data_IF_667973430662
#
_entry.id   IF_667973430662
#
_cell.length_a   1.000
_cell.length_b   1.000
_cell.length_c   1.000
_cell.angle_alpha   90.00
_cell.angle_beta   90.00
_cell.angle_gamma   90.00
#
_symmetry.space_group_name_H-M   'P 1'
#
loop_
_entity.id
_entity.type
_entity.pdbx_description
1 polymer ?
#
# COMPACT_ATOMS: atom_id res chain seq x y z
N UNK A 1 5.19 22.80 61.43
CA UNK A 1 5.65 22.66 60.53
C UNK A 1 5.90 21.31 60.47
N UNK A 2 4.91 20.74 59.50
CA UNK A 2 5.04 19.14 59.31
C UNK A 2 5.57 19.04 57.90
N UNK A 3 6.34 18.63 57.21
CA UNK A 3 6.64 18.12 56.19
C UNK A 3 6.08 16.94 55.63
N UNK A 4 5.53 16.94 54.21
CA UNK A 4 4.37 15.73 54.16
C UNK A 4 5.57 15.44 52.77
N UNK A 5 6.05 14.58 52.95
CA UNK A 5 7.12 13.67 51.62
C UNK A 5 5.51 12.98 50.65
N UNK A 6 5.62 13.80 49.51
CA UNK A 6 4.99 12.63 48.32
C UNK A 6 5.76 11.54 47.89
N UNK A 7 5.42 11.14 47.89
CA UNK A 7 6.10 9.54 47.32
C UNK A 7 5.25 9.47 45.65
N UNK A 8 5.78 9.44 44.72
CA UNK A 8 5.97 9.71 43.64
C UNK A 8 6.11 7.87 43.09
N UNK A 9 4.98 7.53 43.00
CA UNK A 9 4.85 5.88 42.08
C UNK A 9 4.97 6.04 40.36
N UNK A 10 6.28 5.61 40.08
CA UNK A 10 6.39 5.52 38.95
C UNK A 10 5.81 4.13 38.48
N UNK A 11 4.85 4.32 37.37
CA UNK A 11 3.96 3.20 36.65
C UNK A 11 4.84 2.81 35.66
N UNK A 12 5.72 1.65 35.93
CA UNK A 12 5.98 1.17 34.51
C UNK A 12 5.20 -0.02 34.07
N UNK A 13 4.63 0.29 32.88
CA UNK A 13 4.02 -0.42 32.11
C UNK A 13 4.75 -1.40 30.96
N UNK A 14 4.65 -2.45 31.61
CA UNK A 14 5.27 -3.56 30.97
C UNK A 14 4.26 -3.86 29.44
N UNK A 15 4.65 -3.45 28.21
CA UNK A 15 3.76 -3.83 27.37
C UNK A 15 3.91 -5.37 27.14
N UNK A 16 3.46 -6.00 27.52
CA UNK A 16 3.27 -7.82 27.26
C UNK A 16 2.84 -7.62 25.83
N UNK A 17 4.21 -7.80 24.76
CA UNK A 17 3.55 -8.73 23.59
C UNK A 17 2.84 -10.14 23.96
N UNK A 18 1.80 -9.70 23.56
CA UNK A 18 1.46 -11.11 23.41
C UNK A 18 1.84 -12.26 22.20
N UNK A 19 2.74 -12.86 21.87
CA UNK A 19 2.83 -13.91 20.89
C UNK A 19 2.06 -14.38 20.40
N UNK A 20 1.15 -13.96 19.63
CA UNK A 20 -0.10 -15.23 19.02
C UNK A 20 0.25 -16.65 18.98
N UNK A 21 0.35 -17.61 19.50
CA UNK A 21 0.37 -18.95 18.97
C UNK A 21 0.69 -19.13 17.62
N UNK A 22 1.71 -19.91 17.01
CA UNK A 22 2.33 -20.09 15.76
C UNK A 22 1.68 -21.18 15.65
N UNK A 23 0.35 -20.94 14.40
CA UNK A 23 -0.09 -22.68 14.16
C UNK A 23 0.85 -23.36 13.21
N UNK A 24 1.35 -24.78 14.41
CA UNK A 24 1.56 -25.30 13.02
C UNK A 24 3.41 -25.69 13.24
N UNK A 25 3.95 -24.90 14.24
CA UNK A 25 5.17 -25.05 13.90
C UNK A 25 6.61 -24.82 12.67
N UNK A 26 5.57 -24.40 11.32
CA UNK A 26 6.41 -24.20 10.58
C UNK A 26 6.91 -22.94 10.32
N UNK A 27 8.19 -23.36 9.71
CA UNK A 27 9.00 -22.07 9.46
C UNK A 27 8.93 -21.37 8.01
N UNK A 28 7.77 -20.54 7.74
CA UNK A 28 7.45 -20.22 6.90
C UNK A 28 8.41 -19.58 5.83
N UNK A 29 9.68 -19.13 6.50
CA UNK A 29 10.53 -18.53 5.45
C UNK A 29 11.14 -19.53 4.83
N UNK A 30 10.99 -20.45 4.65
CA UNK A 30 11.38 -21.59 4.31
C UNK A 30 10.33 -22.12 3.00
N UNK A 31 9.49 -21.67 2.77
CA UNK A 31 8.44 -22.20 2.04
C UNK A 31 8.31 -21.36 0.83
N UNK A 32 8.04 -20.95 -0.26
CA UNK A 32 7.88 -20.14 -1.27
C UNK A 32 6.25 -19.76 -1.65
N UNK A 33 6.41 -18.23 -1.42
CA UNK A 33 5.15 -17.40 -1.46
C UNK A 33 4.27 -18.18 -2.93
N UNK A 34 3.20 -18.25 -2.56
CA UNK A 34 2.81 -18.35 -4.03
C UNK A 34 2.78 -16.97 -5.77
N UNK A 35 2.67 -17.87 -6.58
CA UNK A 35 2.58 -16.92 -7.65
C UNK A 35 1.68 -15.96 -7.74
N UNK A 36 2.19 -14.75 -8.05
CA UNK A 36 1.39 -13.54 -8.16
C UNK A 36 1.19 -13.22 -9.84
N UNK A 37 0.26 -12.50 -10.05
CA UNK A 37 0.08 -12.32 -11.58
C UNK A 37 0.87 -11.48 -11.78
N UNK A 38 1.29 -11.85 -13.65
CA UNK A 38 2.18 -10.69 -13.92
C UNK A 38 1.67 -9.23 -13.97
N UNK A 39 0.72 -9.13 -13.98
CA UNK A 39 0.18 -7.82 -14.13
C UNK A 39 0.07 -6.77 -12.61
N UNK A 40 -0.02 -7.44 -11.67
CA UNK A 40 0.22 -6.75 -11.06
C UNK A 40 1.44 -6.82 -10.02
N UNK A 41 2.83 -8.11 -10.66
CA UNK A 41 3.47 -7.67 -10.14
C UNK A 41 5.12 -6.78 -10.48
N UNK A 42 4.36 -6.38 -11.34
CA UNK A 42 4.88 -5.37 -12.78
C UNK A 42 4.08 -3.94 -12.80
N UNK A 43 2.62 -4.03 -11.86
CA UNK A 43 1.73 -2.51 -11.60
C UNK A 43 2.29 -1.17 -10.43
N UNK A 44 1.63 -0.69 -10.92
CA UNK A 44 1.73 0.25 -9.45
C UNK A 44 -0.05 0.59 -9.12
N UNK A 45 0.11 0.67 -8.07
CA UNK A 45 -1.33 0.82 -7.48
C UNK A 45 -1.75 1.65 -7.63
N UNK A 46 -2.92 2.29 -7.75
CA UNK A 46 -3.44 3.68 -7.13
C UNK A 46 -5.10 3.44 -6.63
N UNK A 47 -4.59 4.08 -5.05
CA UNK A 47 -5.96 3.70 -4.01
C UNK A 47 -6.57 5.11 -4.42
N UNK A 48 -8.01 4.96 -4.39
CA UNK A 48 -9.14 5.78 -4.78
C UNK A 48 -10.12 5.94 -3.47
N UNK A 49 -10.35 6.71 -3.04
CA UNK A 49 -11.46 7.25 -1.94
C UNK A 49 -12.27 8.07 -2.96
N UNK A 50 -13.19 7.44 -3.41
CA UNK A 50 -14.47 7.56 -4.76
C UNK A 50 -15.10 9.22 -3.61
N UNK A 51 -15.21 9.51 -2.64
CA UNK A 51 -15.73 10.60 -2.14
C UNK A 51 -15.20 11.78 -2.05
N UNK A 52 -13.74 11.69 -2.00
CA UNK A 52 -12.45 12.99 -2.43
C UNK A 52 -11.73 12.86 -3.74
N UNK A 53 -12.29 12.25 -4.36
CA UNK A 53 -11.40 12.05 -5.98
C UNK A 53 -12.00 12.77 -6.79
N UNK A 54 -13.47 13.16 -6.66
CA UNK A 54 -14.02 14.20 -7.68
C UNK A 54 -14.66 15.24 -6.78
N UNK A 55 -15.07 16.31 -7.68
CA UNK A 55 -16.00 17.40 -7.45
C UNK A 55 -17.17 16.72 -6.88
N UNK A 56 -17.84 15.70 -7.81
CA UNK A 56 -18.88 15.19 -7.61
C UNK A 56 -18.41 14.02 -6.26
N UNK A 57 -17.63 13.52 -5.97
CA UNK A 57 -17.79 12.20 -5.24
C UNK A 57 -18.24 10.81 -5.18
N UNK A 58 -18.16 10.49 -6.34
CA UNK A 58 -18.99 9.21 -6.97
C UNK A 58 -18.10 8.68 -8.03
N UNK A 59 -18.46 7.19 -8.33
CA UNK A 59 -18.24 6.38 -9.45
C UNK A 59 -18.09 6.98 -10.98
N UNK A 60 -18.91 7.72 -10.81
CA UNK A 60 -18.85 8.74 -12.61
C UNK A 60 -17.91 9.72 -12.47
N UNK A 61 -17.40 10.61 -11.17
CA UNK A 61 -16.43 11.45 -10.91
C UNK A 61 -14.89 10.74 -11.02
N UNK A 62 -15.01 9.36 -11.06
CA UNK A 62 -13.79 8.43 -10.69
C UNK A 62 -13.63 7.99 -12.00
N UNK A 63 -14.46 7.67 -13.14
CA UNK A 63 -14.41 7.15 -14.77
C UNK A 63 -14.08 8.03 -15.49
N UNK A 64 -14.78 9.50 -15.67
CA UNK A 64 -14.34 10.68 -16.36
C UNK A 64 -12.86 11.00 -16.30
N UNK A 65 -12.16 10.80 -14.81
CA UNK A 65 -10.51 10.95 -14.93
C UNK A 65 -9.67 9.67 -15.18
N UNK A 66 -10.07 8.47 -15.84
CA UNK A 66 -9.46 7.57 -16.38
C UNK A 66 -8.66 7.61 -17.28
N UNK A 67 -8.56 8.99 -18.34
CA UNK A 67 -7.77 9.31 -19.00
C UNK A 67 -6.37 10.36 -18.62
N UNK A 68 -6.61 10.80 -17.40
CA UNK A 68 -5.52 11.41 -16.55
C UNK A 68 -4.71 10.42 -15.81
N UNK A 69 -5.30 8.92 -15.13
CA UNK A 69 -4.89 8.03 -15.00
C UNK A 69 -4.00 7.08 -15.66
N UNK A 70 -4.36 6.75 -16.35
CA UNK A 70 -3.65 6.51 -18.13
C UNK A 70 -2.80 7.19 -18.29
N UNK A 71 -2.38 8.20 -18.51
CA UNK A 71 -1.45 9.45 -18.57
C UNK A 71 -0.36 8.87 -17.59
N UNK A 72 -0.56 9.30 -16.55
CA UNK A 72 0.12 8.59 -15.02
C UNK A 72 0.87 7.76 -15.11
N UNK A 73 0.14 6.86 -16.08
CA UNK A 73 0.85 5.35 -16.30
C UNK A 73 0.33 4.16 -15.19
N UNK A 74 -0.58 4.83 -14.13
CA UNK A 74 -0.85 3.64 -13.54
C UNK A 74 -1.96 2.16 -13.88
N UNK A 75 -1.92 1.38 -13.07
CA UNK A 75 -2.35 0.41 -13.90
C UNK A 75 -3.33 -0.97 -12.86
N UNK A 76 -3.17 -0.99 -11.49
CA UNK A 76 -4.37 -1.27 -10.88
C UNK A 76 -4.94 -0.15 -10.31
N UNK A 77 -6.27 -0.31 -9.83
CA UNK A 77 -7.10 0.81 -9.83
C UNK A 77 -7.70 0.22 -8.47
N UNK A 78 -7.40 0.55 -6.94
CA UNK A 78 -7.97 -0.09 -6.28
C UNK A 78 -9.05 0.89 -5.53
N UNK A 79 -10.09 -0.12 -5.11
CA UNK A 79 -10.71 1.45 -5.06
C UNK A 79 -11.60 0.88 -3.49
N UNK A 80 -11.46 2.32 -2.61
CA UNK A 80 -11.70 1.82 -1.35
C UNK A 80 -13.08 1.61 -0.74
N UNK A 81 -13.79 1.42 0.61
CA UNK A 81 -14.83 0.81 0.33
C UNK A 81 -16.24 1.42 -0.43
N UNK A 82 -16.53 0.65 -1.13
CA UNK A 82 -18.22 1.65 -1.57
C UNK A 82 -19.57 0.89 -1.65
N UNK A 83 -19.80 0.12 -0.63
CA UNK A 83 -20.90 -0.68 -0.10
C UNK A 83 -21.49 0.32 0.93
N UNK A 84 -22.75 0.49 1.03
CA UNK A 84 -23.54 1.19 2.31
C UNK A 84 -22.99 1.59 3.84
N UNK A 85 -22.69 2.70 4.00
CA UNK A 85 -22.42 2.79 5.55
C UNK A 85 -23.25 2.84 6.84
N UNK A 86 -22.50 2.12 7.40
CA UNK A 86 -23.54 1.99 8.97
C UNK A 86 -24.20 3.64 9.40
N UNK A 87 -25.15 3.63 9.66
CA UNK A 87 -25.76 5.11 10.60
C UNK A 87 -25.72 5.10 12.00
N UNK A 88 -25.89 3.85 12.19
CA UNK A 88 -25.84 3.51 13.61
C UNK A 88 -24.66 3.36 14.80
N UNK A 89 -24.15 4.68 15.61
CA UNK A 89 -22.79 4.37 16.45
C UNK A 89 -21.91 5.12 15.14
N UNK A 90 -22.23 5.97 13.96
CA UNK A 90 -21.05 6.23 13.39
C UNK A 90 -20.42 7.13 13.66
N UNK A 91 -18.87 7.36 13.36
CA UNK A 91 -18.12 8.66 13.42
C UNK A 91 -18.59 9.55 12.75
N UNK A 92 -17.58 10.98 13.00
CA UNK A 92 -18.23 11.73 11.82
C UNK A 92 -19.02 11.96 10.99
N UNK A 93 -18.81 13.14 10.43
CA UNK A 93 -20.50 13.34 9.54
C UNK A 93 -20.79 12.49 8.66
N UNK A 94 -19.68 12.07 7.71
CA UNK A 94 -19.65 10.66 6.80
C UNK A 94 -19.88 9.44 7.07
N UNK A 95 -19.19 8.72 8.45
CA UNK A 95 -19.40 7.65 9.05
C UNK A 95 -18.18 7.25 8.46
N UNK A 96 -17.52 5.95 8.60
CA UNK A 96 -16.50 5.47 8.23
C UNK A 96 -16.84 4.80 6.89
N UNK A 97 -16.28 4.64 6.01
CA UNK A 97 -16.68 3.63 4.81
C UNK A 97 -16.15 2.01 5.39
N UNK A 98 -15.14 1.61 6.13
CA UNK A 98 -15.31 0.59 6.51
C UNK A 98 -16.43 -0.35 7.87
N UNK A 99 -17.35 0.72 7.97
CA UNK A 99 -18.65 0.26 8.97
C UNK A 99 -19.62 -0.36 7.65
N UNK A 100 -19.27 -1.50 6.80
CA UNK A 100 -20.08 -2.17 6.15
C UNK A 100 -21.73 -2.19 6.68
N UNK A 101 -22.88 -1.41 6.08
CA UNK A 101 -23.99 -2.00 6.36
C UNK A 101 -24.62 -2.62 5.14
N UNK A 102 -24.71 -3.31 3.99
CA UNK A 102 -24.47 -4.01 3.19
C UNK A 102 -23.89 -4.80 2.05
N UNK A 103 -23.35 -5.59 2.63
CA UNK A 103 -22.41 -6.58 1.75
C UNK A 103 -22.29 -6.35 0.12
N UNK A 104 -24.13 -6.52 -0.37
CA UNK A 104 -24.28 -6.83 -1.62
C UNK A 104 -24.90 -5.21 -2.23
N UNK A 105 -25.06 -4.07 -1.52
CA UNK A 105 -25.05 -3.03 -1.68
C UNK A 105 -23.60 -2.05 -2.30
N UNK A 106 -24.27 -0.84 -3.09
CA UNK A 106 -23.30 0.28 -3.59
C UNK A 106 -23.66 1.72 -2.52
N UNK A 107 -22.64 2.09 -1.71
CA UNK A 107 -23.53 3.36 -1.58
C UNK A 107 -24.14 4.58 -2.62
N UNK A 108 -25.64 4.87 -2.00
CA UNK A 108 -25.78 5.88 -2.33
C UNK A 108 -25.59 6.34 -3.44
N UNK A 109 -24.49 7.40 -2.69
CA UNK A 109 -23.83 8.61 -2.24
C UNK A 109 -22.71 8.45 -3.59
N UNK A 110 -22.12 6.79 -3.77
CA UNK A 110 -21.33 7.10 -4.79
C UNK A 110 -21.71 6.40 -5.90
N UNK A 111 -23.17 5.97 -6.27
CA UNK A 111 -24.27 5.62 -7.54
C UNK A 111 -24.31 4.20 -7.78
N UNK A 112 -24.50 3.71 -8.58
CA UNK A 112 -25.64 2.46 -8.80
C UNK A 112 -24.49 1.36 -9.25
N UNK A 113 -24.98 -0.15 -9.20
CA UNK A 113 -24.46 -1.32 -9.81
C UNK A 113 -24.21 -1.02 -11.18
N UNK A 114 -24.73 -0.18 -12.07
CA UNK A 114 -24.54 0.19 -13.52
C UNK A 114 -23.25 1.29 -13.61
N UNK A 115 -22.89 2.02 -12.41
CA UNK A 115 -22.17 3.13 -12.43
C UNK A 115 -21.08 2.23 -12.60
N UNK A 116 -20.58 1.12 -11.53
CA UNK A 116 -20.03 0.21 -10.78
C UNK A 116 -19.31 -0.82 -12.47
N UNK A 117 -20.32 -1.26 -13.11
CA UNK A 117 -20.38 -2.07 -14.00
C UNK A 117 -19.47 -1.10 -15.59
N UNK A 118 -19.97 0.45 -15.47
CA UNK A 118 -19.84 0.85 -16.72
C UNK A 118 -18.18 1.39 -15.89
N UNK A 119 -17.43 1.64 -14.88
CA UNK A 119 -16.16 2.18 -14.26
C UNK A 119 -15.19 0.71 -14.52
N UNK A 120 -15.86 -0.06 -14.05
CA UNK A 120 -14.84 -1.95 -14.43
C UNK A 120 -14.65 -2.01 -16.05
N UNK A 121 -15.41 -1.41 -16.81
CA UNK A 121 -15.39 -1.39 -18.55
C UNK A 121 -14.94 -0.31 -18.82
N UNK A 122 -14.72 0.45 -18.77
CA UNK A 122 -13.89 1.91 -19.11
C UNK A 122 -12.62 1.46 -18.46
N UNK A 123 -11.86 0.83 -17.43
CA UNK A 123 -11.26 0.72 -16.92
C UNK A 123 -10.47 -0.42 -17.31
N UNK A 124 -11.14 -1.53 -18.05
CA UNK A 124 -10.45 -2.85 -18.46
C UNK A 124 -10.58 -2.05 -20.23
N UNK A 125 -10.77 -1.26 -20.96
CA UNK A 125 -10.64 -0.41 -21.92
C UNK A 125 -9.58 0.38 -22.26
N UNK A 126 -8.80 0.62 -21.02
CA UNK A 126 -7.86 1.60 -21.24
C UNK A 126 -6.54 0.49 -20.45
N UNK A 127 -6.95 -0.90 -20.18
CA UNK A 127 -6.08 -1.37 -19.65
C UNK A 127 -5.57 -1.58 -18.21
N UNK A 128 -6.05 -1.02 -17.58
CA UNK A 128 -6.07 -0.69 -16.54
C UNK A 128 -7.40 -1.92 -15.75
N UNK A 129 -6.66 -2.64 -14.53
CA UNK A 129 -7.38 -3.80 -13.29
C UNK A 129 -7.75 -2.64 -12.27
N UNK A 130 -9.21 -3.21 -12.03
CA UNK A 130 -10.00 -3.04 -10.80
C UNK A 130 -10.15 -4.05 -9.90
N UNK A 131 -9.46 -3.88 -8.67
CA UNK A 131 -9.67 -4.25 -7.21
C UNK A 131 -10.36 -3.77 -6.32
N UNK A 132 -11.40 -3.78 -5.44
CA UNK A 132 -12.27 -3.58 -4.33
C UNK A 132 -11.76 -3.64 -3.06
N UNK A 133 -12.30 -3.02 -1.95
CA UNK A 133 -11.65 -2.97 -0.51
C UNK A 133 -12.72 -3.75 -0.03
N UNK A 134 -12.70 -4.74 0.52
CA UNK A 134 -13.22 -6.18 1.46
C UNK A 134 -13.25 -6.02 2.72
N UNK A 135 -13.96 -5.34 3.99
CA UNK A 135 -14.49 -5.49 4.92
C UNK A 135 -14.93 -6.55 5.65
N UNK A 136 -14.07 -7.38 5.89
CA UNK A 136 -14.61 -8.90 6.68
C UNK A 136 -14.47 -9.42 7.56
N UNK A 137 -13.57 -8.55 8.58
CA UNK A 137 -13.39 -8.53 10.23
C UNK A 137 -14.81 -8.18 11.20
N UNK A 138 -15.53 -7.44 10.53
CA UNK A 138 -16.56 -6.91 11.10
C UNK A 138 -17.82 -6.10 10.03
N UNK A 139 -18.70 -5.40 10.85
CA UNK A 139 -19.65 -4.42 10.09
C UNK A 139 -20.20 -3.60 11.10
N UNK A 140 -20.92 -2.82 10.23
CA UNK A 140 -21.88 -1.69 10.51
C UNK A 140 -22.82 -2.45 11.66
N UNK A 141 -23.42 -2.10 12.97
CA UNK A 141 -23.81 -1.82 13.83
C UNK A 141 -25.97 -2.44 13.28
N UNK A 142 -26.05 -1.39 12.59
CA UNK A 142 -27.10 -1.57 11.56
C UNK A 142 -26.95 -2.30 10.17
N UNK A 143 -26.44 -3.60 10.20
CA UNK A 143 -26.12 -4.30 9.31
C UNK A 143 -27.16 -5.60 9.83
N UNK A 144 -27.74 -5.65 8.52
CA UNK A 144 -28.89 -6.55 8.56
C UNK A 144 -28.64 -8.04 9.18
N UNK A 145 -27.46 -8.57 9.20
CA UNK A 145 -27.02 -9.64 9.37
C UNK A 145 -26.75 -9.78 11.04
N UNK A 146 -26.59 -8.36 11.73
CA UNK A 146 -27.36 -8.72 12.97
C UNK A 146 -28.57 -8.98 13.23
N UNK A 147 -29.44 -8.84 12.74
CA UNK A 147 -30.75 -9.39 13.28
C UNK A 147 -31.30 -10.87 12.73
N UNK A 148 -30.68 -11.24 10.99
CA UNK A 148 -30.83 -12.08 10.72
C UNK A 148 -29.81 -13.41 11.28
N UNK A 149 -28.64 -13.30 11.36
CA UNK A 149 -28.00 -13.99 12.16
C UNK A 149 -26.65 -13.32 12.81
N UNK A 150 -27.46 -13.37 14.27
CA UNK A 150 -26.47 -13.03 15.53
C UNK A 150 -25.37 -14.01 15.63
N UNK A 151 -25.62 -15.23 15.32
CA UNK A 151 -24.38 -16.15 15.40
C UNK A 151 -23.19 -16.21 14.55
N UNK A 152 -23.11 -14.84 13.79
CA UNK A 152 -21.99 -14.67 12.92
C UNK A 152 -20.98 -13.88 13.76
N UNK A 153 -21.67 -13.37 14.86
CA UNK A 153 -20.82 -12.30 15.31
C UNK A 153 -20.23 -12.98 17.17
N UNK A 154 -18.91 -12.37 17.48
CA UNK A 154 -18.50 -12.51 18.38
C UNK A 154 -19.39 -12.18 19.70
N UNK A 155 -19.61 -12.75 20.61
CA UNK A 155 -20.44 -12.59 22.29
C UNK A 155 -19.29 -12.16 22.85
N UNK A 156 -19.84 -11.49 24.05
CA UNK A 156 -19.24 -11.42 25.32
C UNK A 156 -20.00 -12.37 26.07
N UNK A 157 -19.26 -12.51 27.61
CA UNK A 157 -19.48 -13.27 28.73
C UNK A 157 -21.01 -12.88 29.28
N UNK A 158 -21.74 -11.95 28.62
CA UNK A 158 -23.14 -11.80 28.95
C UNK A 158 -24.09 -12.08 27.79
N UNK A 159 -23.59 -12.73 26.93
CA UNK A 159 -24.20 -13.00 25.47
C UNK A 159 -24.71 -11.55 24.42
N UNK A 160 -23.57 -10.66 24.90
CA UNK A 160 -23.84 -9.26 23.67
C UNK A 160 -23.18 -9.64 22.69
N UNK A 161 -23.46 -8.91 21.29
CA UNK A 161 -22.48 -9.07 20.74
C UNK A 161 -21.40 -7.83 20.63
N UNK A 162 -20.06 -8.18 20.44
CA UNK A 162 -19.19 -7.43 21.17
C UNK A 162 -18.37 -6.59 19.37
N UNK A 163 -17.28 -5.81 19.98
CA UNK A 163 -16.49 -5.21 18.82
C UNK A 163 -15.41 -5.79 19.21
N UNK A 164 -14.42 -5.38 17.81
CA UNK A 164 -12.95 -5.72 17.67
C UNK A 164 -12.06 -4.00 18.70
N UNK A 165 -10.93 -4.44 19.27
CA UNK A 165 -10.31 -3.34 20.05
C UNK A 165 -11.50 -2.28 20.70
N UNK A 166 -10.91 -0.87 19.98
CA UNK A 166 -11.90 0.21 20.69
C UNK A 166 -12.48 0.67 19.55
N UNK A 167 -12.83 0.02 18.69
CA UNK A 167 -13.72 0.36 17.16
C UNK A 167 -15.12 0.22 17.45
N UNK A 168 -15.80 0.89 18.44
CA UNK A 168 -17.55 1.20 18.96
C UNK A 168 -18.49 1.16 17.87
N UNK A 169 -17.94 1.65 17.01
CA UNK A 169 -18.65 1.89 15.66
C UNK A 169 -19.09 0.84 14.84
N UNK A 170 -18.38 -0.71 14.99
CA UNK A 170 -18.87 -2.05 13.98
C UNK A 170 -18.81 -3.02 15.09
N UNK A 171 -19.24 -4.12 14.65
CA UNK A 171 -19.76 -5.70 15.28
C UNK A 171 -18.65 -6.44 14.58
N UNK A 172 -17.88 -7.02 15.08
CA UNK A 172 -16.99 -8.05 15.20
C UNK A 172 -17.51 -9.46 14.60
N UNK A 173 -16.92 -10.20 13.64
CA UNK A 173 -17.53 -11.19 12.72
C UNK A 173 -16.75 -12.14 13.75
N UNK A 174 -17.29 -13.40 13.73
CA UNK A 174 -17.05 -14.97 14.25
C UNK A 174 -16.12 -16.03 13.25
N UNK A 175 -15.32 -16.14 12.83
CA UNK A 175 -14.82 -16.73 11.91
C UNK A 175 -15.00 -18.54 11.76
N UNK A 176 -15.40 -18.80 13.69
CA UNK A 176 -15.69 -20.01 14.28
C UNK A 176 -16.67 -20.68 13.50
N UNK A 177 -17.59 -19.64 13.18
CA UNK A 177 -18.94 -20.14 12.19
C UNK A 177 -18.57 -20.38 10.98
N UNK A 178 -19.07 -21.24 10.28
CA UNK A 178 -18.54 -22.21 9.12
C UNK A 178 -19.58 -21.73 8.10
N UNK A 179 -20.64 -21.27 8.52
CA UNK A 179 -22.08 -20.42 8.31
C UNK A 179 -21.77 -19.05 7.74
N UNK A 180 -20.94 -18.15 8.23
CA UNK A 180 -20.58 -17.31 8.31
C UNK A 180 -19.21 -16.81 7.12
N UNK A 181 -18.25 -18.18 7.20
CA UNK A 181 -17.54 -18.63 6.17
C UNK A 181 -17.78 -18.13 4.79
N UNK A 182 -18.97 -19.68 4.50
CA UNK A 182 -19.87 -19.73 3.02
C UNK A 182 -20.72 -18.54 3.01
N UNK A 183 -20.99 -18.07 3.49
CA UNK A 183 -21.49 -16.34 3.04
C UNK A 183 -20.42 -15.26 2.85
N UNK A 184 -19.66 -15.25 3.12
CA UNK A 184 -18.26 -14.90 2.56
C UNK A 184 -17.66 -14.65 1.45
N UNK A 185 -17.26 -16.00 1.51
CA UNK A 185 -16.96 -16.60 -0.27
C UNK A 185 -18.00 -16.31 -0.99
N UNK A 186 -19.35 -16.60 -0.74
CA UNK A 186 -20.80 -16.27 -1.89
C UNK A 186 -20.49 -15.18 -2.15
N UNK A 187 -20.26 -13.99 -0.86
CA UNK A 187 -20.31 -12.62 -1.04
C UNK A 187 -19.13 -12.15 -2.31
N UNK A 188 -18.28 -12.56 -2.05
CA UNK A 188 -17.03 -12.68 -3.27
C UNK A 188 -17.22 -12.89 -4.19
N UNK A 189 -17.40 -13.97 -4.37
CA UNK A 189 -17.67 -14.54 -5.42
C UNK A 189 -18.58 -13.67 -6.64
N UNK A 190 -20.00 -13.42 -5.49
CA UNK A 190 -20.65 -12.45 -6.49
C UNK A 190 -20.30 -11.37 -6.31
N UNK A 191 -19.31 -10.11 -6.03
CA UNK A 191 -18.60 -9.32 -6.62
C UNK A 191 -17.71 -9.59 -7.92
N UNK A 192 -16.91 -10.48 -7.80
CA UNK A 192 -16.21 -11.06 -9.04
C UNK A 192 -16.82 -10.98 -10.33
N UNK A 193 -18.00 -12.22 -10.07
CA UNK A 193 -18.84 -12.27 -10.86
C UNK A 193 -19.87 -11.27 -11.63
N UNK A 194 -20.12 -10.31 -10.50
CA UNK A 194 -21.00 -9.51 -11.10
C UNK A 194 -20.59 -8.15 -12.09
N UNK A 195 -19.27 -8.03 -11.36
CA UNK A 195 -19.02 -6.81 -11.58
C UNK A 195 -17.28 -6.60 -13.05
N UNK A 196 -16.96 -7.90 -12.69
CA UNK A 196 -15.20 -8.29 -13.53
C UNK A 196 -14.42 -7.86 -12.88
N UNK A 197 -14.63 -7.90 -11.67
CA UNK A 197 -13.18 -7.45 -11.02
C UNK A 197 -12.24 -8.25 -10.61
N UNK A 198 -10.98 -7.53 -10.91
CA UNK A 198 -9.82 -8.09 -11.07
C UNK A 198 -8.92 -8.82 -9.79
N UNK A 199 -9.63 -8.41 -8.59
CA UNK A 199 -9.05 -8.71 -7.31
C UNK A 199 -9.77 -7.87 -6.19
N UNK A 200 -9.13 -8.33 -4.95
CA UNK A 200 -9.38 -7.85 -3.92
C UNK A 200 -8.47 -6.71 -2.87
N UNK A 201 -8.43 -6.07 -1.91
CA UNK A 201 -8.07 -5.82 -0.79
C UNK A 201 -8.70 -5.93 0.40
N UNK A 202 -8.30 -6.57 1.63
CA UNK A 202 -8.88 -7.04 2.54
C UNK A 202 -8.43 -6.30 4.00
N UNK A 203 -9.41 -5.53 4.27
CA UNK A 203 -9.44 -4.84 5.57
C UNK A 203 -8.71 -5.91 6.76
N UNK A 204 -7.33 -5.17 7.31
CA UNK A 204 -7.20 -6.18 8.69
C UNK A 204 -7.26 -7.70 8.21
N UNK A 205 -7.00 -7.76 7.30
CA UNK A 205 -6.56 -9.45 6.56
C UNK A 205 -6.25 -10.17 8.21
N UNK A 206 -5.40 -9.32 8.54
CA UNK A 206 -4.39 -10.72 9.81
C UNK A 206 -5.66 -11.15 10.80
N UNK A 207 -7.04 -10.81 10.80
CA UNK A 207 -7.89 -11.04 12.08
C UNK A 207 -8.43 -12.06 11.83
N UNK A 208 -8.77 -12.14 10.53
CA UNK A 208 -9.46 -13.74 9.77
C UNK A 208 -8.61 -14.66 10.11
N UNK A 209 -8.91 -16.07 10.55
CA UNK A 209 -7.99 -16.76 10.47
C UNK A 209 -7.57 -17.67 8.67
N UNK A 210 -5.90 -17.64 8.53
CA UNK A 210 -5.75 -17.97 7.35
C UNK A 210 -5.97 -19.16 6.77
N UNK A 211 -6.50 -20.25 7.34
CA UNK A 211 -7.11 -21.54 6.78
C UNK A 211 -8.51 -20.95 5.93
N UNK A 212 -9.51 -20.13 6.79
CA UNK A 212 -10.36 -19.30 5.65
C UNK A 212 -10.08 -18.54 4.43
N UNK A 213 -8.80 -18.13 4.87
CA UNK A 213 -8.06 -17.24 3.16
C UNK A 213 -8.10 -18.12 2.56
N UNK A 214 -7.56 -19.23 2.39
CA UNK A 214 -7.45 -21.02 1.76
C UNK A 214 -8.07 -21.32 1.63
N UNK A 215 -9.48 -21.53 1.92
CA UNK A 215 -11.04 -22.03 1.59
C UNK A 215 -10.93 -20.95 0.35
N UNK A 216 -11.40 -19.59 0.98
CA UNK A 216 -11.81 -18.44 -0.22
C UNK A 216 -11.28 -18.37 -1.42
N UNK A 217 -10.01 -18.40 -1.10
CA UNK A 217 -8.88 -18.38 -2.49
C UNK A 217 -9.41 -19.63 -3.10
N UNK A 218 -9.50 -20.73 -2.76
CA UNK A 218 -9.52 -22.04 -3.49
C UNK A 218 -11.02 -22.26 -4.01
N UNK A 219 -11.97 -21.21 -3.79
CA UNK A 219 -13.28 -21.28 -4.03
C UNK A 219 -13.20 -20.20 -5.80
N UNK A 220 -12.52 -19.42 -5.02
CA UNK A 220 -12.63 -17.94 -6.09
C UNK A 220 -11.61 -17.98 -7.34
N UNK A 221 -10.83 -19.09 -7.13
CA UNK A 221 -9.79 -18.97 -8.26
C UNK A 221 -10.58 -19.59 -9.36
N UNK A 222 -11.60 -20.67 -8.94
CA UNK A 222 -12.44 -21.30 -9.97
C UNK A 222 -13.85 -20.27 -10.48
N UNK A 223 -13.80 -19.01 -10.23
CA UNK A 223 -14.20 -17.96 -10.74
C UNK A 223 -13.30 -17.37 -11.80
N UNK A 224 -12.38 -16.81 -11.17
CA UNK A 224 -11.51 -16.41 -12.45
C UNK A 224 -10.32 -16.41 -11.47
N UNK A 225 -9.23 -17.20 -12.52
CA UNK A 225 -8.25 -17.76 -12.04
C UNK A 225 -7.00 -16.52 -11.90
N UNK A 226 -7.04 -15.48 -12.56
CA UNK A 226 -5.94 -13.97 -12.53
C UNK A 226 -6.24 -12.99 -11.62
N UNK A 227 -6.94 -13.54 -10.20
CA UNK A 227 -7.16 -12.54 -9.10
C UNK A 227 -6.06 -12.25 -8.30
N UNK A 228 -6.05 -11.02 -7.87
CA UNK A 228 -4.86 -10.35 -7.13
C UNK A 228 -5.45 -9.98 -5.84
N UNK A 229 -4.93 -10.55 -4.87
CA UNK A 229 -5.13 -10.33 -3.63
C UNK A 229 -4.51 -9.76 -2.93
N UNK A 230 -4.92 -8.58 -2.03
CA UNK A 230 -4.18 -7.64 -1.09
C UNK A 230 -4.21 -7.81 0.53
N UNK A 231 -3.54 -8.07 0.94
CA UNK A 231 -3.95 -8.34 2.39
C UNK A 231 -3.48 -7.19 3.59
N UNK A 232 -3.97 -6.39 4.27
CA UNK A 232 -3.85 -5.30 5.08
C UNK A 232 -3.52 -6.42 6.59
N UNK A 233 -2.39 -6.16 6.59
CA UNK A 233 -1.59 -6.98 7.44
C UNK A 233 -0.29 -7.36 7.43
N UNK A 234 0.51 -8.03 8.06
CA UNK A 234 2.28 -8.42 8.47
C UNK A 234 2.01 -9.99 8.94
N UNK A 235 1.36 -10.79 8.29
CA UNK A 235 1.35 -12.06 8.57
C UNK A 235 1.97 -13.21 7.40
N UNK A 236 2.89 -13.46 7.81
CA UNK A 236 3.53 -13.89 6.78
C UNK A 236 3.11 -15.65 6.00
N UNK A 237 2.57 -16.21 7.00
CA UNK A 237 1.39 -17.62 6.24
C UNK A 237 0.72 -17.38 5.62
N UNK A 238 -0.02 -16.24 5.49
CA UNK A 238 -1.49 -16.07 4.48
C UNK A 238 -0.54 -15.66 3.06
N UNK A 239 0.71 -15.64 2.47
CA UNK A 239 1.21 -14.78 1.46
C UNK A 239 1.84 -16.84 0.60
N UNK A 240 1.72 -17.73 1.82
CA UNK A 240 2.18 -19.06 1.17
C UNK A 240 0.73 -19.53 -0.09
N UNK A 241 -0.37 -19.49 0.53
CA UNK A 241 -1.19 -19.91 -0.36
C UNK A 241 -2.45 -18.94 -0.94
N UNK A 242 -2.51 -17.58 0.26
CA UNK A 242 -3.88 -17.26 0.18
C UNK A 242 -3.68 -15.62 -0.77
N UNK A 243 -2.79 -15.13 0.08
CA UNK A 243 -2.71 -13.38 -0.41
C UNK A 243 -1.58 -13.44 -1.49
N UNK A 244 -1.32 -12.48 -2.64
CA UNK A 244 -0.78 -12.09 -3.41
C UNK A 244 0.62 -11.11 -3.04
N UNK A 245 0.24 -10.61 -2.09
CA UNK A 245 0.79 -9.49 -1.54
C UNK A 245 0.36 -8.44 0.06
N UNK A 246 0.98 -8.39 0.65
CA UNK A 246 0.62 -7.37 1.85
C UNK A 246 0.88 -6.45 2.10
N UNK A 247 1.30 -5.54 2.54
CA UNK A 247 1.66 -4.21 3.78
C UNK A 247 2.89 -4.55 4.12
N UNK A 248 3.52 -2.93 3.65
CA UNK A 248 4.97 -3.40 4.81
C UNK A 248 4.72 -2.14 5.92
N UNK A 249 4.08 -2.41 6.47
CA UNK A 249 3.87 -1.34 7.93
C UNK A 249 5.06 -0.86 8.32
N UNK A 250 5.99 -1.84 9.04
CA UNK A 250 7.66 -2.10 9.29
C UNK A 250 8.27 -0.90 8.66
N UNK A 251 8.59 -1.36 7.36
CA UNK A 251 9.20 -0.30 6.46
C UNK A 251 8.41 1.06 6.77
N UNK A 252 7.35 1.14 6.36
CA UNK A 252 6.77 2.28 6.26
C UNK A 252 6.90 3.30 8.23
N UNK A 253 6.99 2.32 8.93
CA UNK A 253 7.08 3.26 10.11
C UNK A 253 9.15 3.79 10.53
N UNK A 254 10.02 2.84 9.73
CA UNK A 254 11.11 3.16 9.67
C UNK A 254 11.28 3.72 8.33
N UNK A 255 10.70 4.38 7.48
CA UNK A 255 10.89 6.05 6.52
C UNK A 255 10.77 6.87 7.09
N UNK A 256 9.23 6.90 7.99
CA UNK A 256 8.68 7.76 8.56
C UNK A 256 10.05 8.01 9.98
N UNK A 257 10.19 6.99 11.03
CA UNK A 257 11.39 7.71 12.01
C UNK A 257 12.61 8.28 11.08
N UNK A 258 13.09 7.70 9.95
CA UNK A 258 14.47 8.10 9.30
C UNK A 258 14.27 9.45 8.34
N UNK A 259 13.15 9.75 7.67
CA UNK A 259 12.56 11.10 7.03
C UNK A 259 12.56 12.37 8.30
N UNK A 260 11.73 11.76 9.43
CA UNK A 260 11.88 12.68 10.71
C UNK A 260 13.44 12.73 11.88
N UNK A 261 14.67 12.53 11.23
CA UNK A 261 16.17 12.31 11.62
C UNK A 261 15.73 11.83 12.88
N UNK A 262 14.62 10.36 13.15
CA UNK A 262 14.75 9.82 14.61
C UNK A 262 15.92 8.64 14.22
N UNK A 263 16.13 8.12 12.67
CA UNK A 263 16.98 6.77 13.22
C UNK A 263 17.28 7.23 11.74
N UNK A 264 18.74 6.85 11.69
CA UNK A 264 19.66 6.46 10.74
C UNK A 264 19.13 5.77 9.11
N UNK A 265 19.42 6.43 7.73
CA UNK A 265 19.22 5.78 6.94
C UNK A 265 19.24 4.04 6.90
N UNK A 266 20.32 3.78 7.69
CA UNK A 266 20.41 1.75 7.51
C UNK A 266 19.14 1.43 8.12
N UNK A 267 17.68 1.72 8.95
CA UNK A 267 17.07 1.09 9.64
C UNK A 267 15.93 1.22 8.44
N UNK A 268 16.22 1.44 6.76
CA UNK A 268 15.38 1.48 6.34
C UNK A 268 16.03 -0.32 5.60
N UNK A 269 17.23 -0.66 5.31
CA UNK A 269 17.92 -1.76 5.05
C UNK A 269 17.51 -2.52 6.24
N UNK A 270 17.09 -2.55 7.57
CA UNK A 270 17.43 -3.52 9.23
C UNK A 270 15.81 -4.10 8.99
N UNK A 271 14.77 -2.47 8.10
CA UNK A 271 13.37 -3.27 8.37
C UNK A 271 13.25 -4.17 6.85
N UNK A 272 13.47 -4.06 6.07
CA UNK A 272 13.63 -4.68 4.78
C UNK A 272 14.09 -6.22 4.95
N UNK A 273 15.40 -6.41 5.22
CA UNK A 273 15.53 -7.29 5.66
C UNK A 273 15.02 -8.14 6.53
N UNK A 274 14.30 -8.02 7.85
CA UNK A 274 13.64 -8.49 8.86
C UNK A 274 12.60 -9.11 8.13
N UNK A 275 11.59 -8.44 7.14
CA UNK A 275 10.95 -9.08 6.30
C UNK A 275 11.25 -9.71 5.61
N UNK A 276 11.92 -9.71 4.60
CA UNK A 276 12.85 -10.55 3.12
C UNK A 276 13.44 -11.88 4.55
N UNK A 277 13.86 -12.19 5.50
CA UNK A 277 14.12 -13.16 6.02
C UNK A 277 12.51 -14.00 7.06
N UNK A 278 11.93 -12.97 7.21
CA UNK A 278 10.76 -14.07 7.90
C UNK A 278 9.13 -14.47 7.12
N UNK A 279 9.38 -13.48 6.06
CA UNK A 279 8.27 -14.06 4.93
C UNK A 279 8.59 -15.58 3.74
N UNK A 280 8.00 -15.77 3.22
CA UNK A 280 8.61 -16.84 2.10
C UNK A 280 8.93 -16.31 1.16
N UNK A 281 9.89 -17.06 0.30
CA UNK A 281 10.19 -16.63 -0.76
C UNK A 281 9.88 -16.19 -1.94
N UNK A 282 9.90 -15.39 -2.43
CA UNK A 282 9.25 -14.22 -3.74
C UNK A 282 7.82 -13.93 -2.97
N UNK A 283 7.93 -13.86 -1.61
CA UNK A 283 6.55 -12.50 -0.98
C UNK A 283 6.55 -11.14 -1.47
N UNK A 284 5.58 -10.99 -2.12
CA UNK A 284 5.40 -9.43 -2.58
C UNK A 284 4.79 -8.68 -1.56
N UNK A 285 5.47 -7.17 -1.47
CA UNK A 285 4.89 -6.49 -0.78
C UNK A 285 4.11 -5.27 -1.11
N UNK A 286 3.32 -4.52 -0.86
CA UNK A 286 2.81 -3.32 -1.19
C UNK A 286 3.78 -2.06 -0.82
N UNK A 287 4.45 -1.53 -1.33
CA UNK A 287 5.42 -0.18 -0.86
C UNK A 287 4.91 1.45 -0.79
N UNK A 288 4.61 2.11 0.33
CA UNK A 288 4.27 3.24 0.30
C UNK A 288 4.79 4.13 1.55
N UNK A 289 4.48 5.29 0.86
CA UNK A 289 4.90 6.51 1.78
C UNK A 289 3.80 6.88 2.65
N UNK A 290 2.41 6.90 1.71
CA UNK A 290 1.47 7.62 2.77
C UNK A 290 0.00 6.47 1.87
N UNK A 291 -0.99 6.04 3.04
CA UNK A 291 -2.17 5.67 2.22
C UNK A 291 -3.65 6.62 2.67
N UNK A 292 -4.72 6.01 2.76
CA UNK A 292 -5.63 6.69 3.31
C UNK A 292 -5.82 6.52 4.51
N UNK A 293 -4.78 5.83 5.61
CA UNK A 293 -4.94 5.69 6.98
C UNK A 293 -4.20 6.54 7.63
N UNK A 294 -3.24 6.82 7.09
CA UNK A 294 -1.99 7.97 7.25
C UNK A 294 -2.28 9.51 6.68
N UNK A 295 -1.59 10.50 7.69
CA UNK A 295 -0.78 11.37 7.30
C UNK A 295 -0.47 11.74 6.15
N UNK A 296 -0.92 12.52 5.39
CA UNK A 296 -0.02 12.94 3.89
C UNK A 296 1.35 12.83 4.23
N UNK A 297 2.74 12.15 3.20
CA UNK A 297 3.41 12.34 2.91
C UNK A 297 4.13 13.96 3.07
N UNK A 298 3.25 15.00 2.31
CA UNK A 298 4.11 16.09 2.01
C UNK A 298 3.61 16.90 3.50
N UNK A 299 3.09 16.80 4.19
CA UNK A 299 2.57 17.22 5.18
C UNK A 299 3.20 16.70 6.59
N UNK A 300 4.28 15.52 6.32
CA UNK A 300 5.13 14.83 7.55
C UNK A 300 6.01 15.16 6.93
N UNK A 301 7.17 15.45 5.70
CA UNK A 301 8.30 15.70 4.89
C UNK A 301 8.46 16.71 4.27
N UNK A 302 7.51 17.72 3.85
CA UNK A 302 7.75 18.63 3.00
C UNK A 302 7.98 18.39 1.49
N UNK A 303 7.86 19.10 0.29
CA UNK A 303 7.56 18.85 -0.94
C UNK A 303 8.88 18.16 -1.20
N UNK A 304 10.35 18.12 -1.23
CA UNK A 304 11.00 17.51 -1.44
C UNK A 304 11.11 15.80 -0.71
N UNK A 305 11.03 16.16 0.91
CA UNK A 305 11.14 15.00 1.55
C UNK A 305 9.83 13.85 1.16
N UNK A 306 8.95 14.15 0.77
CA UNK A 306 7.85 13.45 -0.10
C UNK A 306 8.32 13.10 -1.29
N UNK A 307 8.61 13.61 -2.40
CA UNK A 307 9.45 13.13 -3.40
C UNK A 307 10.03 11.88 -3.45
N UNK A 308 11.54 12.69 -2.38
CA UNK A 308 12.63 11.71 -1.92
C UNK A 308 11.40 10.30 -1.52
N UNK A 309 11.30 9.83 -0.34
CA UNK A 309 10.19 8.66 0.11
C UNK A 309 9.70 8.11 -1.34
N UNK A 310 8.67 8.59 -1.82
CA UNK A 310 7.96 7.98 -3.07
C UNK A 310 9.26 7.78 -3.80
N UNK A 311 10.07 7.95 -4.26
CA UNK A 311 11.33 7.42 -5.01
C UNK A 311 11.79 6.06 -4.46
N UNK A 312 12.03 5.94 -3.25
CA UNK A 312 12.15 4.54 -3.06
C UNK A 312 11.06 3.61 -2.95
N UNK A 313 9.97 4.07 -2.75
CA UNK A 313 9.29 3.21 -3.10
C UNK A 313 8.92 2.71 -4.43
N UNK A 314 9.42 3.74 -5.39
CA UNK A 314 9.52 3.11 -6.57
C UNK A 314 10.33 2.69 -7.56
N UNK A 315 11.56 2.31 -6.44
CA UNK A 315 12.84 2.19 -7.01
C UNK A 315 13.47 0.49 -6.23
N UNK A 316 12.47 0.34 -4.64
CA UNK A 316 12.28 -0.55 -3.96
C UNK A 316 11.69 -1.82 -4.90
N UNK A 317 11.78 -3.28 -4.11
CA UNK A 317 11.35 -4.37 -4.46
C UNK A 317 9.62 -4.01 -4.32
N UNK A 318 8.78 -4.63 -4.93
CA UNK A 318 7.00 -4.85 -4.23
C UNK A 318 6.65 -4.04 -5.50
N UNK A 319 5.50 -3.72 -4.61
CA UNK A 319 4.16 -2.93 -5.76
C UNK A 319 3.95 -1.89 -5.01
N UNK A 320 4.74 -0.28 -5.81
CA UNK A 320 4.62 0.61 -5.31
C UNK A 320 2.38 1.12 -5.21
N UNK A 321 2.19 1.73 -4.58
CA UNK A 321 1.37 2.46 -4.13
C UNK A 321 1.19 4.32 -4.51
N UNK A 322 0.46 4.62 -4.91
CA UNK A 322 -0.37 6.14 -5.20
C UNK A 322 -1.53 6.01 -4.32
N UNK A 323 -1.58 6.50 -3.40
CA UNK A 323 -3.05 6.92 -3.01
C UNK A 323 -3.25 8.68 -3.50
N UNK A 324 -4.14 9.12 -3.76
CA UNK A 324 -5.60 9.88 -4.65
C UNK A 324 -4.92 11.24 -3.99
N UNK A 325 -4.20 12.19 -4.81
CA UNK A 325 -3.90 13.37 -4.33
C UNK A 325 -2.11 13.63 -4.28
N UNK A 326 -1.41 12.97 -3.98
CA UNK A 326 -0.16 12.05 -3.94
C UNK A 326 0.41 12.63 -5.00
N UNK A 327 0.07 12.52 -6.42
CA UNK A 327 0.38 12.61 -7.79
C UNK A 327 0.47 14.25 -7.90
N UNK A 328 -0.47 15.64 -7.15
CA UNK A 328 -0.21 16.66 -7.15
C UNK A 328 -0.01 17.33 -6.16
N UNK A 329 0.69 16.91 -5.17
CA UNK A 329 1.28 17.27 -3.58
C UNK A 329 -0.33 17.79 -2.83
N UNK A 330 -1.41 17.42 -2.81
CA UNK A 330 -2.35 17.65 -2.07
C UNK A 330 -2.10 16.87 -0.74
N UNK A 331 -2.47 18.16 0.30
CA UNK A 331 -2.14 18.31 1.15
C UNK A 331 -3.56 17.82 2.21
N UNK A 332 -4.89 17.99 1.29
CA UNK A 332 -5.90 17.74 2.03
C UNK A 332 -5.66 16.90 3.73
N UNK A 333 -6.15 16.50 4.74
CA UNK A 333 -5.83 15.74 5.74
C UNK A 333 -7.00 14.38 5.30
N UNK A 334 -6.04 13.17 5.54
CA UNK A 334 -5.98 11.65 5.53
C UNK A 334 -5.96 11.29 6.37
N UNK A 335 -6.40 10.16 7.11
CA UNK A 335 -6.64 9.39 8.00
C UNK A 335 -7.70 9.53 8.56
N UNK A 336 -7.63 8.51 9.96
CA UNK A 336 -8.84 9.27 10.90
C UNK A 336 -8.93 10.13 11.99
N UNK A 337 -9.68 11.22 12.11
CA UNK A 337 -11.03 11.21 11.74
C UNK A 337 -11.14 12.09 10.68
N UNK A 338 -10.30 12.11 9.35
CA UNK A 338 -10.08 13.03 8.17
C UNK A 338 -10.96 12.51 7.35
N UNK A 339 -10.93 10.99 7.75
CA UNK A 339 -11.95 9.87 6.85
C UNK A 339 -13.36 10.00 6.46
N UNK A 340 -13.69 10.33 8.27
CA UNK A 340 -14.95 10.52 8.38
C UNK A 340 -15.64 11.47 8.05
N UNK A 341 -14.64 12.20 7.14
CA UNK A 341 -15.45 13.62 6.95
C UNK A 341 -15.78 13.85 5.32
N UNK A 342 -16.39 14.66 5.12
CA UNK A 342 -16.38 15.21 3.48
C UNK A 342 -15.38 15.92 2.82
N UNK A 343 -14.05 15.33 3.09
CA UNK A 343 -12.56 16.13 2.44
C UNK A 343 -12.74 15.95 0.56
N UNK A 344 -12.30 17.21 0.20
CA UNK A 344 -12.04 16.95 -1.53
C UNK A 344 -10.56 17.00 -1.18
N UNK A 345 -10.34 16.58 -2.76
CA UNK A 345 -8.72 16.07 -3.23
C UNK A 345 -8.89 18.08 -3.57
N UNK A 346 -8.11 18.70 -3.44
CA UNK A 346 -7.72 19.90 -4.20
C UNK A 346 -6.72 20.19 -5.48
N UNK A 347 -7.00 19.59 -6.76
CA UNK A 347 -6.66 18.98 -7.69
C UNK A 347 -5.79 20.42 -8.08
N UNK A 348 -6.17 21.68 -8.35
CA UNK A 348 -5.40 22.83 -8.77
C UNK A 348 -4.39 23.26 -7.98
N UNK A 349 -3.84 22.46 -7.32
CA UNK A 349 -2.75 22.88 -6.32
C UNK A 349 -1.85 22.40 -7.88
N UNK A 350 -1.96 21.55 -8.27
CA UNK A 350 -0.89 20.80 -9.42
C UNK A 350 -0.17 22.09 -10.36
N UNK A 351 -1.20 23.62 -10.14
CA UNK A 351 -0.74 24.28 -11.34
C UNK A 351 0.34 25.30 -10.71
N UNK A 352 0.53 24.86 -9.05
CA UNK A 352 1.49 25.35 -8.19
C UNK A 352 2.56 24.40 -8.09
N UNK A 353 2.63 23.14 -8.38
CA UNK A 353 3.38 22.36 -7.79
C UNK A 353 3.38 21.45 -9.12
N UNK A 354 3.80 22.01 -10.24
CA UNK A 354 4.19 21.16 -10.84
C UNK A 354 5.37 20.17 -11.88
N UNK A 355 6.61 20.06 -10.72
CA UNK A 355 6.69 19.05 -10.50
C UNK A 355 6.42 17.36 -9.61
N UNK A 356 5.11 17.53 -9.07
CA UNK A 356 4.87 16.94 -8.43
C UNK A 356 3.98 15.62 -9.93
N UNK A 357 3.12 15.85 -10.81
CA UNK A 357 2.51 15.29 -11.88
C UNK A 357 4.01 14.35 -12.68
N UNK A 358 5.01 15.39 -13.09
CA UNK A 358 5.90 15.00 -13.67
C UNK A 358 6.64 13.95 -13.18
N UNK A 359 6.92 14.51 -11.84
CA UNK A 359 7.80 13.44 -10.77
C UNK A 359 7.27 12.19 -11.17
N UNK A 360 5.86 12.04 -10.33
CA UNK A 360 5.24 10.41 -10.34
C UNK A 360 5.09 9.62 -11.96
N UNK A 361 4.41 10.60 -13.24
CA UNK A 361 4.22 9.89 -14.12
C UNK A 361 6.00 9.55 -14.64
N UNK A 362 7.00 10.47 -14.43
CA UNK A 362 8.05 9.67 -14.68
C UNK A 362 8.78 8.53 -14.26
N UNK A 363 8.29 8.85 -13.25
CA UNK A 363 8.98 7.30 -12.12
C UNK A 363 8.26 6.29 -11.84
N UNK A 364 6.85 6.55 -12.40
CA UNK A 364 6.45 5.25 -13.06
C UNK A 364 6.67 4.55 -14.72
N UNK A 365 7.28 5.96 -15.26
CA UNK A 365 7.44 5.08 -16.64
C UNK A 365 8.92 4.72 -16.70
N UNK A 366 9.68 5.23 -15.67
CA UNK A 366 10.98 4.31 -15.83
C UNK A 366 10.88 3.17 -15.19
N UNK A 367 10.08 2.58 -13.87
CA UNK A 367 9.81 1.62 -13.32
C UNK A 367 9.76 0.54 -14.41
N UNK A 368 8.56 0.72 -15.25
CA UNK A 368 7.48 0.39 -16.37
C UNK A 368 8.91 -0.14 -17.05
N UNK A 369 9.76 0.80 -18.12
CA UNK A 369 10.68 0.45 -18.20
C UNK A 369 11.89 -0.44 -18.30
N UNK A 370 12.08 -0.79 -16.82
CA UNK A 370 12.91 -1.30 -16.57
C UNK A 370 13.12 -3.00 -15.56
N UNK A 371 12.77 -3.82 -16.11
CA UNK A 371 12.64 -5.29 -15.53
C UNK A 371 13.61 -5.20 -14.37
N UNK A 372 14.65 -4.40 -13.94
CA UNK A 372 15.24 -4.58 -12.50
C UNK A 372 14.21 -4.06 -11.53
N UNK A 373 14.11 -2.71 -11.62
CA UNK A 373 13.13 -2.33 -11.20
C UNK A 373 11.57 -2.74 -10.44
N UNK A 374 11.35 -3.36 -11.67
CA UNK A 374 9.94 -4.13 -11.39
C UNK A 374 10.06 -5.70 -10.74
N UNK A 375 11.17 -6.11 -11.23
CA UNK A 375 11.33 -7.57 -10.21
C UNK A 375 12.68 -8.13 -10.22
N UNK A 376 14.00 -7.26 -10.05
CA UNK A 376 14.79 -7.47 -9.88
C UNK A 376 15.19 -7.88 -8.37
N UNK A 377 16.22 -8.35 -8.53
CA UNK A 377 16.65 -8.97 -6.58
C UNK A 377 17.09 -7.65 -5.59
N UNK A 378 17.16 -7.52 -4.70
CA UNK A 378 17.26 -5.91 -4.12
C UNK A 378 19.13 -6.44 -3.66
N UNK A 379 19.88 -5.66 -3.87
CA UNK A 379 21.21 -5.96 -3.19
C UNK A 379 22.22 -4.28 -2.49
N UNK A 380 22.17 -4.69 -1.02
CA UNK A 380 22.27 -3.36 -0.58
C UNK A 380 24.10 -2.86 -0.94
N UNK A 381 24.02 -1.49 -1.16
CA UNK A 381 25.31 -1.22 -1.13
C UNK A 381 25.99 -0.58 -0.14
N UNK A 382 26.99 -1.12 0.61
CA UNK A 382 27.43 0.14 1.35
C UNK A 382 28.21 1.33 0.90
N UNK A 383 28.11 2.54 1.51
CA UNK A 383 28.59 3.40 1.39
C UNK A 383 28.96 3.98 2.80
N UNK A 384 29.62 5.63 2.62
CA UNK A 384 30.49 6.28 3.82
C UNK A 384 29.98 7.34 4.22
N UNK A 385 28.37 7.38 3.79
CA UNK A 385 26.98 7.73 5.01
C UNK A 385 25.96 6.97 4.71
N UNK A 386 26.65 6.14 5.98
CA UNK A 386 24.88 5.20 6.13
C UNK A 386 23.85 6.13 7.01
N UNK A 387 24.29 6.80 7.48
CA UNK A 387 23.56 7.80 8.21
C UNK A 387 22.22 8.48 7.66
N UNK A 388 22.30 9.27 6.30
CA UNK A 388 21.60 9.76 5.47
C UNK A 388 21.57 9.30 3.57
N UNK A 389 22.39 8.54 3.59
CA UNK A 389 22.24 7.62 1.98
C UNK A 389 21.90 6.30 2.19
N UNK A 390 20.90 5.91 1.44
CA UNK A 390 20.53 4.88 1.08
C UNK A 390 20.90 4.39 -0.46
N UNK A 391 21.34 3.39 -0.52
CA UNK A 391 22.17 2.95 -1.43
C UNK A 391 22.04 1.54 -1.70
N UNK A 392 21.67 1.07 -3.16
CA UNK A 392 21.01 -0.53 -3.30
C UNK A 392 20.80 -0.39 -4.80
N UNK A 393 21.61 -1.57 -5.19
CA UNK A 393 21.12 -2.16 -7.05
C UNK A 393 19.84 -3.08 -6.54
N UNK A 394 19.49 -3.45 -7.98
CA UNK A 394 18.14 -4.05 -8.30
C UNK A 394 19.05 -4.82 -9.75
N UNK A 395 18.99 -6.33 -9.33
CA UNK A 395 19.79 -7.07 -10.08
C UNK A 395 18.55 -8.11 -11.15
N UNK A 396 18.24 -8.05 -12.71
CA UNK A 396 17.45 -8.85 -13.30
C UNK A 396 18.46 -9.29 -14.85
N UNK A 397 17.43 -9.99 -15.26
CA UNK A 397 18.04 -10.27 -16.53
C UNK A 397 18.61 -9.26 -17.85
N UNK A 398 17.51 -8.67 -17.86
CA UNK A 398 17.60 -7.43 -19.00
C UNK A 398 18.59 -6.06 -18.67
N UNK A 399 18.46 -5.59 -17.36
CA UNK A 399 18.66 -4.54 -16.82
C UNK A 399 19.73 -4.95 -15.32
N UNK A 400 19.97 -3.88 -15.15
CA UNK A 400 20.55 -3.34 -13.49
C UNK A 400 20.33 -2.25 -13.31
N UNK A 401 19.80 -1.94 -12.19
CA UNK A 401 19.00 0.07 -11.57
C UNK A 401 20.33 0.00 -10.59
N UNK A 402 20.79 0.85 -10.29
CA UNK A 402 21.79 1.38 -8.69
C UNK A 402 21.10 2.45 -8.48
N UNK A 403 20.29 2.56 -7.01
CA UNK A 403 19.54 3.42 -7.03
C UNK A 403 20.33 4.29 -5.26
N UNK A 404 20.25 5.63 -5.17
CA UNK A 404 21.15 6.14 -4.26
C UNK A 404 19.99 7.38 -3.83
N UNK A 405 19.57 7.67 -2.51
CA UNK A 405 18.62 8.50 -1.99
C UNK A 405 19.27 9.16 -0.75
N UNK A 406 19.22 10.74 -0.82
CA UNK A 406 19.73 10.80 0.50
C UNK A 406 18.50 11.66 1.00
N UNK A 407 18.48 10.97 2.19
CA UNK A 407 17.28 11.28 3.04
C UNK A 407 17.26 12.16 3.93
N UNK A 408 18.18 13.20 4.33
CA UNK A 408 18.26 14.14 5.24
C UNK A 408 17.99 15.14 4.12
N UNK A 409 17.52 17.06 5.25
CA UNK A 409 17.25 17.44 4.43
C UNK A 409 18.40 18.77 4.55
N UNK A 410 19.70 17.88 3.92
CA UNK A 410 20.77 18.62 3.58
C UNK A 410 22.10 18.13 2.33
N UNK A 411 22.32 18.63 1.84
CA UNK A 411 23.14 18.01 0.89
C UNK A 411 24.50 17.38 1.49
N UNK A 412 24.42 15.71 1.21
CA UNK A 412 25.25 14.91 1.66
C UNK A 412 26.45 14.46 0.19
N UNK A 413 27.66 13.87 1.04
CA UNK A 413 28.31 13.14 0.16
C UNK A 413 29.05 12.06 0.27
N UNK A 414 29.15 10.78 -0.55
CA UNK A 414 29.00 9.50 0.34
C UNK A 414 30.07 8.42 -0.69
N UNK A 415 30.84 7.92 -0.40
CA UNK A 415 31.50 6.89 -2.09
C UNK A 415 30.86 5.85 -1.81
N UNK A 416 30.39 5.18 -2.73
CA UNK A 416 29.85 3.72 -2.93
C UNK A 416 31.31 2.60 -2.43
N UNK A 417 30.70 1.43 -2.05
CA UNK A 417 31.58 0.71 -2.16
C UNK A 417 30.71 -0.67 -2.91
N UNK A 418 30.90 -0.34 -4.25
CA UNK A 418 30.32 -1.00 -5.10
C UNK A 418 31.09 -0.68 -6.96
N UNK A 419 30.72 -1.92 -7.77
CA UNK A 419 31.12 -1.29 -9.16
C UNK A 419 29.85 -0.19 -9.85
N UNK A 420 30.57 0.70 -10.37
CA UNK A 420 29.76 1.63 -10.78
C UNK A 420 30.36 1.40 -12.38
N UNK A 421 30.84 1.18 -13.02
CA UNK A 421 31.17 1.18 -14.57
C UNK A 421 29.75 0.39 -15.42
N UNK A 422 29.97 1.14 -16.51
CA UNK A 422 28.65 0.88 -17.19
C UNK A 422 27.17 1.52 -16.67
N UNK A 423 26.84 2.13 -15.58
CA UNK A 423 25.77 2.33 -15.33
C UNK A 423 25.81 4.21 -15.75
N UNK A 424 24.67 4.43 -16.21
CA UNK A 424 24.47 5.51 -16.74
C UNK A 424 22.85 5.98 -15.89
N UNK A 425 22.96 7.68 -15.57
CA UNK A 425 22.23 8.25 -15.26
C UNK A 425 20.62 8.20 -15.61
N UNK A 426 19.67 7.99 -15.45
CA UNK A 426 18.32 8.22 -15.64
C UNK A 426 17.60 8.19 -14.68
N UNK A 427 17.65 8.93 -14.05
CA UNK A 427 17.35 9.47 -12.88
C UNK A 427 16.42 10.82 -13.89
N UNK A 428 15.12 10.88 -13.33
CA UNK A 428 14.13 12.15 -13.88
C UNK A 428 14.13 13.61 -13.70
N UNK A 429 14.37 14.06 -14.76
CA UNK A 429 14.29 15.77 -14.78
C UNK A 429 13.52 15.81 -14.32
N UNK A 430 12.72 16.14 -13.23
CA UNK A 430 11.17 16.84 -13.18
C UNK A 430 10.88 18.14 -12.84
N UNK A 431 11.86 19.24 -13.05
CA UNK A 431 12.28 20.68 -13.09
C UNK A 431 11.63 20.96 -14.59
N UNK A 432 12.12 20.48 -15.15
CA UNK A 432 11.68 20.51 -16.71
C UNK A 432 10.88 19.86 -17.85
N UNK A 433 9.77 20.42 -18.47
CA UNK A 433 8.93 19.77 -19.16
C UNK A 433 9.73 18.58 -20.36
N UNK A 434 10.26 18.08 -21.01
CA UNK A 434 10.36 17.25 -21.86
C UNK A 434 12.33 16.84 -21.87
N UNK A 435 12.82 17.48 -20.52
CA UNK A 435 13.78 17.40 -20.03
C UNK A 435 14.12 15.57 -20.45
N UNK A 436 15.07 15.16 -20.97
CA UNK A 436 15.78 13.81 -20.79
C UNK A 436 16.78 13.48 -19.24
N UNK A 437 17.21 12.70 -18.88
CA UNK A 437 18.15 12.39 -18.41
C UNK A 437 19.48 12.83 -18.68
N UNK A 438 19.97 13.07 -17.82
CA UNK A 438 21.40 13.54 -18.02
C UNK A 438 22.56 12.34 -18.71
N UNK A 439 21.91 10.96 -18.21
CA UNK A 439 22.64 9.71 -19.13
C UNK A 439 24.80 9.90 -18.52
N UNK A 440 24.88 11.12 -17.82
CA UNK A 440 26.15 10.97 -17.16
C UNK A 440 26.61 9.56 -16.81
N UNK A 441 27.79 9.06 -17.13
CA UNK A 441 28.24 8.14 -15.91
C UNK A 441 28.40 7.80 -14.53
N UNK A 442 27.70 6.86 -14.12
CA UNK A 442 28.00 6.66 -12.77
C UNK A 442 29.52 7.03 -11.94
N UNK A 443 29.49 7.83 -10.66
CA UNK A 443 30.90 8.08 -9.98
C UNK A 443 30.61 7.11 -8.43
N UNK A 444 31.34 6.56 -8.36
CA UNK A 444 31.45 5.58 -6.43
C UNK A 444 31.12 7.11 -5.46
N UNK A 445 31.79 8.09 -5.54
CA UNK A 445 31.67 9.43 -5.09
C UNK A 445 31.02 10.21 -5.22
N UNK A 446 30.08 10.42 -4.85
CA UNK A 446 28.40 11.16 -5.36
C UNK A 446 28.37 12.31 -4.31
N UNK A 447 27.67 13.58 -4.40
CA UNK A 447 26.86 14.40 -3.88
C UNK A 447 25.18 14.92 -4.21
N UNK A 448 24.57 14.50 -3.30
CA UNK A 448 22.87 14.32 -3.46
C UNK A 448 22.69 15.02 -2.34
N UNK A 449 21.45 16.28 -3.41
CA UNK A 449 21.59 17.05 -2.61
C UNK A 449 20.45 17.00 -1.63
N UNK A 450 20.03 17.79 -0.96
CA UNK A 450 18.80 17.53 0.08
C UNK A 450 17.57 17.11 -0.25
N UNK A 451 17.14 15.66 0.28
CA UNK A 451 15.87 15.23 0.14
C UNK A 451 16.16 14.58 -1.52
N UNK A 452 17.33 14.32 -1.99
CA UNK A 452 18.01 13.87 -3.70
C UNK A 452 17.84 12.79 -4.03
N UNK A 453 17.26 12.40 -5.15
CA UNK A 453 17.64 11.09 -5.45
C UNK A 453 18.39 10.95 -6.62
N UNK A 454 19.22 9.81 -6.97
CA UNK A 454 19.56 9.57 -8.23
C UNK A 454 19.65 7.52 -8.17
N UNK A 455 18.98 7.67 -9.88
CA UNK A 455 18.48 5.87 -10.37
C UNK A 455 19.83 6.51 -11.78
N UNK A 456 20.75 5.07 -11.63
CA UNK A 456 22.10 4.58 -12.45
C UNK A 456 21.25 3.15 -13.36
N UNK A 457 20.97 3.19 -14.56
CA UNK A 457 20.98 1.72 -15.62
C UNK A 457 22.16 1.41 -15.97
N UNK A 458 22.54 0.16 -16.00
CA UNK A 458 23.12 -1.03 -17.43
C UNK A 458 22.17 -2.01 -17.73
N UNK A 459 23.38 -2.56 -19.06
CA UNK A 459 22.44 -3.41 -19.28
C UNK A 459 22.93 -4.85 -18.31
N UNK A 460 21.91 -5.59 -18.01
CA UNK A 460 21.64 -6.85 -17.52
C UNK A 460 23.26 -7.86 -17.93
N UNK A 461 23.72 -8.54 -17.02
CA UNK A 461 24.89 -9.25 -17.19
C UNK A 461 24.71 -10.77 -18.45
N UNK A 462 23.13 -11.06 -18.44
CA UNK A 462 22.43 -11.79 -19.86
C UNK A 462 22.54 -11.61 -20.78
N UNK A 463 22.50 -10.16 -21.57
CA UNK A 463 22.75 -9.85 -22.49
C UNK A 463 24.30 -9.75 -22.69
N UNK A 464 25.48 -9.93 -22.30
CA UNK A 464 26.92 -9.79 -22.63
C UNK A 464 27.33 -10.78 -23.38
N UNK A 465 26.34 -12.05 -23.58
CA UNK A 465 27.22 -13.08 -24.33
C UNK A 465 26.46 -13.63 -25.46
N UNK A 466 25.87 -12.49 -26.46
CA UNK A 466 25.21 -12.72 -27.55
C UNK A 466 25.54 -11.18 -28.78
N UNK A 467 26.87 -11.16 -29.01
CA UNK A 467 28.01 -10.73 -29.54
C UNK A 467 28.72 -11.72 -30.17
#
# INVERSE_FOLDING_TARGET
MKIRHLCAHALVLLTLCVLSPAQNGVDVSKLTARPTVNWARDGVIYEIYPRAFSARGDLNGVTDRFDDLKKLGVNILWLMPINPIGEKNKKGSVGSPYAVRDYYGINPAYGTKADLKRLVKEAHARGMKVITDQVLNHTAWDNKLIKQHPEFYKHDVKGNITYPENWTDVAWLDYSNPKLRTYMIEMLAYWMKEFDLDGFRFDVAHKPPTDFWEQARAALEKVKPDVFWLAEGDRADEEVKAMDADYSWDLHNALTAVWQGKKPATAIRESWQKQHDAWPKGALHMRFSDNHDERRAIARFGEPGALAAQALMFTLDGIPLVYNGMEVGDTTESGAPALFENLKIFWPIAEKRPDFPRFYQRMIALRKSSEALRRGDVEWVSNTNDVCIISFERHATTDDALVVINSCNRAEKAHLETAVEGFHDVTPDIAKENAAPSGETASADLSVQAWGFRVYRRAGSGQAGSE
#
